data_IF_178574127833
#
_entry.id   IF_178574127833
#
_cell.length_a   1.000
_cell.length_b   1.000
_cell.length_c   1.000
_cell.angle_alpha   90.00
_cell.angle_beta   90.00
_cell.angle_gamma   90.00
#
_symmetry.space_group_name_H-M   'P 1'
#
loop_
_entity.id
_entity.type
_entity.pdbx_description
1 polymer ?
#
# COMPACT_ATOMS: atom_id res chain seq x y z
N UNK A 1 -21.97 -29.06 6.48
CA UNK A 1 -21.48 -27.95 7.46
C UNK A 1 -21.94 -26.72 7.19
N UNK A 2 -23.19 -26.00 8.32
CA UNK A 2 -23.75 -24.51 7.97
C UNK A 2 -22.46 -23.82 8.48
N UNK A 3 -22.53 -22.86 7.74
CA UNK A 3 -20.76 -21.48 7.90
C UNK A 3 -21.64 -20.45 8.03
N UNK A 4 -20.70 -19.60 8.87
CA UNK A 4 -21.55 -18.40 9.47
C UNK A 4 -21.98 -17.56 7.95
N UNK A 5 -21.58 -17.47 6.86
CA UNK A 5 -21.81 -16.97 5.73
C UNK A 5 -23.87 -17.55 5.17
N UNK A 6 -23.82 -18.79 5.56
CA UNK A 6 -25.33 -19.53 5.48
C UNK A 6 -26.08 -18.68 6.48
N UNK A 7 -25.81 -18.93 7.80
CA UNK A 7 -26.49 -17.90 8.87
C UNK A 7 -26.83 -16.62 8.82
N UNK A 8 -26.01 -16.27 7.45
CA UNK A 8 -26.21 -14.31 7.25
C UNK A 8 -27.10 -14.37 5.59
N UNK A 9 -26.96 -15.70 5.07
CA UNK A 9 -27.73 -15.31 4.10
C UNK A 9 -27.01 -14.78 2.69
N UNK A 10 -26.02 -14.80 2.91
CA UNK A 10 -24.41 -14.22 2.10
C UNK A 10 -23.91 -15.95 1.08
N UNK A 11 -24.54 -16.14 -0.18
CA UNK A 11 -23.78 -17.08 -1.03
C UNK A 11 -22.74 -17.40 -0.94
N UNK A 12 -21.68 -18.22 -1.12
CA UNK A 12 -20.73 -18.63 -1.37
C UNK A 12 -20.01 -18.86 -2.70
N UNK A 13 -18.99 -18.44 -2.71
CA UNK A 13 -18.22 -18.37 -4.23
C UNK A 13 -17.22 -19.15 -3.95
N UNK A 14 -17.19 -19.75 -5.31
CA UNK A 14 -16.05 -20.38 -6.09
C UNK A 14 -14.99 -19.30 -6.88
N UNK A 15 -13.87 -19.21 -6.03
CA UNK A 15 -13.29 -17.83 -6.66
C UNK A 15 -12.22 -18.51 -7.61
N UNK A 16 -12.11 -18.30 -8.85
CA UNK A 16 -11.09 -18.73 -9.66
C UNK A 16 -10.19 -17.62 -10.30
N UNK A 17 -10.66 -16.44 -9.71
CA UNK A 17 -9.99 -15.31 -10.15
C UNK A 17 -8.60 -15.25 -9.62
N UNK A 18 -8.10 -15.77 -8.21
CA UNK A 18 -7.18 -15.94 -7.35
C UNK A 18 -7.19 -14.03 -6.35
N UNK A 19 -6.58 -13.59 -5.62
CA UNK A 19 -6.53 -13.09 -4.45
C UNK A 19 -7.32 -11.73 -5.18
N UNK A 20 -7.82 -11.45 -4.15
CA UNK A 20 -8.99 -10.24 -4.90
C UNK A 20 -9.93 -9.95 -3.64
N UNK A 21 -10.15 -8.24 -3.63
CA UNK A 21 -10.19 -7.54 -2.44
C UNK A 21 -12.09 -8.16 -2.21
N UNK A 22 -12.38 -7.60 -3.34
CA UNK A 22 -13.78 -7.96 -3.49
C UNK A 22 -14.24 -9.28 -3.57
N UNK A 23 -13.47 -10.41 -3.19
CA UNK A 23 -13.80 -11.68 -2.94
C UNK A 23 -13.15 -12.42 -1.72
N UNK A 24 -12.95 -11.57 -0.76
CA UNK A 24 -12.12 -11.65 0.72
C UNK A 24 -10.53 -11.51 0.68
N UNK A 25 -10.13 -11.65 -0.67
CA UNK A 25 -8.83 -11.64 -0.85
C UNK A 25 -8.20 -13.26 -0.84
N UNK A 26 -8.94 -13.84 -0.38
CA UNK A 26 -8.19 -15.48 -0.54
C UNK A 26 -9.29 -16.41 0.79
N UNK A 27 -8.63 -17.58 0.99
CA UNK A 27 -8.75 -18.46 1.93
C UNK A 27 -7.60 -18.36 2.37
N UNK A 28 -7.94 -18.09 3.52
CA UNK A 28 -6.05 -17.61 4.81
C UNK A 28 -6.02 -19.28 5.70
N UNK A 29 -5.02 -19.43 5.32
CA UNK A 29 -4.49 -20.68 6.14
C UNK A 29 -4.67 -20.94 7.37
N UNK A 30 -4.70 -22.08 7.63
CA UNK A 30 -5.67 -22.81 9.12
C UNK A 30 -4.07 -21.93 9.95
N UNK A 31 -3.07 -22.49 10.43
CA UNK A 31 -2.54 -22.12 11.17
C UNK A 31 -2.35 -20.72 11.38
N UNK A 32 -2.49 -19.40 10.55
CA UNK A 32 -2.45 -18.29 10.38
C UNK A 32 -4.00 -17.69 11.07
N UNK A 33 -5.13 -18.58 10.64
CA UNK A 33 -6.76 -18.30 11.34
C UNK A 33 -6.65 -18.48 12.90
N UNK A 34 -5.71 -19.93 13.30
CA UNK A 34 -5.53 -20.28 14.42
C UNK A 34 -4.88 -19.06 15.34
N UNK A 35 -3.93 -18.31 14.88
CA UNK A 35 -2.80 -17.55 15.71
C UNK A 35 -3.77 -16.42 15.86
N UNK A 36 -4.86 -16.08 14.68
CA UNK A 36 -5.50 -14.97 15.02
C UNK A 36 -5.97 -15.31 16.05
N UNK A 37 -7.36 -16.21 16.00
CA UNK A 37 -7.69 -16.31 17.77
C UNK A 37 -7.23 -16.52 18.79
N UNK A 38 -5.96 -17.00 19.12
CA UNK A 38 -5.10 -16.93 20.01
C UNK A 38 -4.75 -15.53 20.59
N UNK A 39 -4.45 -14.80 19.63
CA UNK A 39 -3.92 -13.18 19.57
C UNK A 39 -5.31 -12.46 20.32
N UNK A 40 -6.35 -13.07 19.73
CA UNK A 40 -7.64 -12.41 20.11
C UNK A 40 -8.07 -12.04 21.65
N UNK A 41 -7.15 -12.59 21.97
CA UNK A 41 -7.38 -13.25 23.65
C UNK A 41 -6.74 -12.48 24.48
N UNK A 42 -5.83 -11.53 24.05
CA UNK A 42 -4.86 -10.95 24.84
C UNK A 42 -4.46 -9.16 24.05
N UNK A 43 -4.34 -8.63 25.09
CA UNK A 43 -3.94 -7.28 25.23
C UNK A 43 -2.86 -7.30 24.96
N UNK A 44 -2.00 -6.63 23.92
CA UNK A 44 -0.36 -6.14 24.23
C UNK A 44 0.05 -4.93 23.44
N UNK A 45 0.77 -4.12 23.49
CA UNK A 45 1.77 -3.04 23.00
C UNK A 45 1.90 -2.98 21.38
N UNK A 46 1.32 -2.51 20.55
CA UNK A 46 1.32 -2.40 18.87
C UNK A 46 2.37 -1.77 18.65
N UNK A 47 3.46 -0.96 19.13
CA UNK A 47 4.91 -0.71 19.20
C UNK A 47 5.24 -1.65 19.04
N UNK A 48 5.39 -2.52 20.19
CA UNK A 48 6.42 -3.63 20.08
C UNK A 48 5.80 -4.77 19.02
N UNK A 49 4.90 -5.20 19.52
CA UNK A 49 4.22 -5.62 17.80
C UNK A 49 4.66 -5.29 16.47
N UNK A 50 4.39 -4.43 16.56
CA UNK A 50 5.32 -3.87 15.02
C UNK A 50 6.81 -3.97 14.95
N UNK A 51 7.69 -3.46 16.22
CA UNK A 51 8.83 -3.51 15.81
C UNK A 51 9.33 -5.38 15.67
N UNK A 52 8.47 -6.40 16.07
CA UNK A 52 8.73 -7.64 16.26
C UNK A 52 8.49 -7.82 14.50
N UNK A 53 7.19 -7.70 13.90
CA UNK A 53 7.10 -7.99 12.51
C UNK A 53 7.65 -7.48 11.93
N UNK A 54 8.30 -6.02 11.93
CA UNK A 54 9.72 -5.27 11.42
C UNK A 54 10.82 -6.84 11.62
N UNK A 55 11.35 -7.24 12.47
CA UNK A 55 12.71 -7.92 12.31
C UNK A 55 12.43 -8.71 11.87
N UNK A 56 10.96 -9.60 11.68
CA UNK A 56 10.82 -10.79 10.91
C UNK A 56 10.80 -10.57 9.42
N UNK A 57 9.95 -9.28 9.26
CA UNK A 57 10.07 -8.80 7.79
C UNK A 57 11.60 -8.87 7.52
N UNK A 58 12.25 -7.63 7.70
CA UNK A 58 13.64 -7.80 7.19
C UNK A 58 14.47 -8.84 7.30
N UNK A 59 14.22 -10.01 8.17
CA UNK A 59 15.06 -11.12 8.23
C UNK A 59 14.90 -11.88 6.81
N UNK A 60 13.52 -11.87 6.24
CA UNK A 60 12.70 -12.42 5.09
C UNK A 60 13.23 -11.58 3.57
N UNK A 61 13.26 -10.64 3.81
CA UNK A 61 13.42 -9.76 2.48
C UNK A 61 14.57 -9.18 2.20
N UNK A 62 15.37 -9.02 3.45
CA UNK A 62 16.65 -8.55 3.33
C UNK A 62 16.26 -6.47 3.60
N UNK A 63 15.47 -6.15 3.45
CA UNK A 63 14.69 -4.99 4.20
C UNK A 63 15.55 -4.12 5.64
N UNK A 64 16.06 -3.06 5.68
CA UNK A 64 16.10 -2.25 6.55
C UNK A 64 15.05 -2.43 7.67
N UNK A 65 13.98 -2.53 7.58
CA UNK A 65 12.88 -2.27 8.35
C UNK A 65 11.79 -2.79 7.55
N UNK A 66 10.59 -3.22 8.14
CA UNK A 66 9.28 -3.50 7.62
C UNK A 66 8.28 -3.26 8.69
N UNK A 67 6.90 -2.59 8.46
CA UNK A 67 6.00 -2.20 9.00
C UNK A 67 4.44 -2.90 8.30
N UNK A 68 4.25 -3.04 9.19
CA UNK A 68 2.65 -4.28 9.08
C UNK A 68 1.39 -2.82 9.15
N UNK A 69 0.31 -2.97 8.07
CA UNK A 69 -0.37 -2.41 7.54
C UNK A 69 -2.21 -3.05 7.02
N UNK A 70 -3.03 -2.52 7.21
CA UNK A 70 -3.83 -2.93 7.04
C UNK A 70 -4.41 -2.97 5.31
N UNK A 71 -3.24 -2.74 4.72
CA UNK A 71 -3.29 -3.36 3.60
C UNK A 71 -2.42 -2.62 2.18
N UNK A 72 -2.38 -2.52 1.17
CA UNK A 72 -1.64 -1.88 0.26
C UNK A 72 -1.72 -0.68 0.08
N UNK A 73 -2.95 -0.34 0.38
CA UNK A 73 -3.52 1.61 0.42
C UNK A 73 -3.06 2.05 1.79
N UNK A 74 -3.32 1.40 2.66
CA UNK A 74 -2.97 2.10 3.98
C UNK A 74 -1.01 2.05 3.58
N UNK A 75 -0.05 0.73 3.00
CA UNK A 75 0.70 1.11 3.44
C UNK A 75 1.97 2.06 2.45
N UNK A 76 0.90 2.29 0.66
CA UNK A 76 1.09 3.24 0.48
C UNK A 76 0.92 5.20 1.07
N UNK A 77 -0.39 5.12 1.19
CA UNK A 77 -0.70 6.43 2.54
C UNK A 77 0.98 6.58 2.81
N UNK A 78 0.77 5.59 4.32
CA UNK A 78 1.83 5.67 5.63
C UNK A 78 3.34 6.11 4.77
N UNK A 79 3.70 5.37 3.70
CA UNK A 79 4.99 5.21 3.07
C UNK A 79 5.15 6.72 1.96
N UNK A 80 3.72 7.19 2.02
CA UNK A 80 4.13 8.57 0.99
C UNK A 80 3.88 9.54 2.02
N UNK A 81 3.20 9.52 3.42
CA UNK A 81 3.45 10.29 4.10
C UNK A 81 4.73 10.96 5.08
N UNK A 82 5.51 9.43 5.31
CA UNK A 82 6.78 9.80 5.76
C UNK A 82 7.77 10.01 4.97
N UNK A 83 8.17 9.78 3.95
CA UNK A 83 8.79 10.67 2.72
C UNK A 83 8.24 11.86 2.62
N UNK A 84 7.07 12.47 2.90
CA UNK A 84 6.85 14.13 2.67
C UNK A 84 7.45 14.70 4.26
N UNK A 85 7.31 14.25 5.23
CA UNK A 85 7.16 14.41 6.57
C UNK A 85 8.47 14.31 7.20
N UNK A 86 9.36 12.93 6.83
CA UNK A 86 10.00 12.55 7.51
C UNK A 86 9.40 12.19 9.28
N UNK A 87 10.38 11.87 9.97
CA UNK A 87 10.74 12.36 11.91
C UNK A 87 9.72 13.49 12.30
N UNK A 88 9.49 14.38 11.46
CA UNK A 88 8.99 15.88 12.09
C UNK A 88 7.25 16.00 12.50
N UNK A 89 7.45 16.06 13.84
CA UNK A 89 5.68 15.80 13.98
C UNK A 89 4.83 17.24 13.20
N UNK A 90 5.24 18.74 13.58
CA UNK A 90 4.80 19.17 13.09
C UNK A 90 4.02 19.27 11.71
N UNK A 91 5.10 18.91 10.62
CA UNK A 91 4.55 18.16 9.52
C UNK A 91 3.53 17.41 9.47
N UNK A 92 3.92 16.33 10.25
CA UNK A 92 3.33 14.89 9.85
C UNK A 92 1.62 15.66 10.89
N UNK A 93 1.34 16.68 12.13
CA UNK A 93 0.10 17.27 11.90
C UNK A 93 -0.79 18.20 10.87
N UNK A 94 0.14 18.64 10.12
CA UNK A 94 -0.16 19.66 9.23
C UNK A 94 -1.02 19.00 7.61
N UNK A 95 -0.57 17.49 7.64
CA UNK A 95 -1.06 16.82 6.62
C UNK A 95 -2.81 16.50 6.91
N UNK A 96 -3.15 17.21 5.32
CA UNK A 96 -2.65 17.02 4.29
C UNK A 96 -2.60 17.87 3.39
N UNK A 97 -1.98 19.35 4.16
CA UNK A 97 -1.89 20.60 4.22
C UNK A 97 -0.08 20.41 3.70
N UNK A 98 0.68 20.01 2.53
CA UNK A 98 1.70 19.85 2.39
C UNK A 98 2.69 20.99 1.54
N UNK A 99 2.00 22.26 2.15
CA UNK A 99 3.07 23.17 1.75
C UNK A 99 4.49 23.92 2.03
N UNK A 100 5.01 24.10 1.60
CA UNK A 100 6.49 24.11 1.97
C UNK A 100 6.81 22.94 2.70
N UNK A 101 6.73 21.72 1.75
CA UNK A 101 7.31 20.29 1.65
C UNK A 101 7.80 19.72 0.72
N UNK A 102 8.60 18.88 0.72
CA UNK A 102 8.94 18.22 -0.84
C UNK A 102 7.67 17.20 -0.67
N UNK A 103 7.02 17.96 -1.59
CA UNK A 103 5.68 17.22 -1.87
C UNK A 103 5.43 16.39 -3.25
N UNK A 104 6.26 16.66 -4.00
CA UNK A 104 6.28 15.91 -5.72
C UNK A 104 6.41 14.58 -5.61
N UNK A 105 5.66 13.65 -5.81
CA UNK A 105 5.65 11.96 -6.42
C UNK A 105 5.94 12.23 -7.68
N UNK A 106 7.36 11.76 -8.46
CA UNK A 106 7.42 11.41 -9.73
C UNK A 106 6.69 9.61 -10.10
N UNK A 107 5.38 9.65 -11.03
CA UNK A 107 4.73 8.79 -11.06
C UNK A 107 5.18 8.25 -12.74
N UNK A 108 5.67 7.15 -13.53
CA UNK A 108 4.64 6.78 -15.05
C UNK A 108 3.53 6.48 -15.20
N UNK A 109 3.10 7.48 -16.07
CA UNK A 109 1.61 7.74 -16.88
C UNK A 109 1.25 6.20 -16.86
N UNK A 110 1.85 5.11 -17.25
CA UNK A 110 1.50 3.57 -17.51
C UNK A 110 1.31 3.21 -16.36
N UNK A 111 1.79 3.19 -14.87
CA UNK A 111 1.36 2.96 -13.83
C UNK A 111 0.16 3.41 -12.90
N UNK A 112 0.14 4.47 -13.20
CA UNK A 112 -1.71 5.06 -13.17
C UNK A 112 -2.72 3.72 -12.71
N UNK A 113 -3.01 3.95 -11.90
CA UNK A 113 -3.72 2.89 -11.00
C UNK A 113 -4.75 3.52 -9.96
N UNK A 114 -5.64 3.07 -9.75
CA UNK A 114 -6.74 2.92 -8.62
C UNK A 114 -6.11 3.45 -7.34
N UNK A 115 -4.81 2.71 -6.96
CA UNK A 115 -4.14 3.06 -5.28
C UNK A 115 -3.31 4.34 -5.65
N UNK A 116 -3.08 4.84 -6.87
CA UNK A 116 -2.66 6.34 -6.51
C UNK A 116 -3.65 7.50 -5.87
N UNK A 117 -4.67 6.91 -5.57
CA UNK A 117 -5.50 7.57 -4.22
C UNK A 117 -4.87 7.78 -2.95
N UNK A 118 -4.31 6.52 -2.54
CA UNK A 118 -3.84 6.76 -1.60
C UNK A 118 -2.79 7.35 -1.40
N UNK A 119 -1.68 7.80 -2.40
CA UNK A 119 -0.71 8.35 -2.55
C UNK A 119 -1.12 10.17 -2.21
N UNK A 120 -1.95 10.36 -3.53
CA UNK A 120 -2.76 11.76 -3.20
C UNK A 120 -3.28 11.70 -2.21
N UNK A 121 -3.90 11.36 -0.90
CA UNK A 121 -4.40 11.58 -0.01
C UNK A 121 -3.45 12.51 0.75
N UNK A 122 -2.24 11.76 0.82
CA UNK A 122 -1.36 12.66 1.73
C UNK A 122 -1.33 14.23 1.43
N UNK A 123 -1.65 14.39 0.06
CA UNK A 123 -1.76 16.26 -0.33
C UNK A 123 -0.97 16.19 -1.05
N UNK A 124 -0.03 15.35 -1.76
CA UNK A 124 1.04 15.35 -3.23
C UNK A 124 0.60 15.81 -3.98
N UNK A 125 1.65 16.39 -4.59
CA UNK A 125 1.43 16.97 -6.20
C UNK A 125 1.99 15.56 -7.31
N UNK A 126 1.57 14.95 -8.00
CA UNK A 126 1.44 13.82 -8.78
C UNK A 126 2.19 14.09 -9.97
N UNK A 127 3.36 13.99 -10.45
CA UNK A 127 4.50 14.22 -11.14
C UNK A 127 4.51 13.48 -12.61
N UNK A 128 3.41 13.21 -13.74
CA UNK A 128 3.46 12.26 -14.78
C UNK A 128 4.54 12.45 -15.60
N UNK A 129 4.89 11.14 -16.10
CA UNK A 129 6.27 11.29 -16.63
C UNK A 129 5.86 10.12 -17.87
N UNK A 130 6.35 9.97 -19.04
CA UNK A 130 6.31 8.81 -19.42
C UNK A 130 4.84 9.37 -20.65
N UNK A 131 4.88 8.05 -22.02
CA UNK A 131 3.81 7.95 -22.58
C UNK A 131 2.69 7.25 -22.88
N UNK A 132 1.32 7.97 -22.36
CA UNK A 132 0.33 6.74 -22.27
C UNK A 132 0.03 6.55 -23.85
N UNK A 133 0.99 6.16 -24.27
CA UNK A 133 0.34 6.08 -25.79
C UNK A 133 -0.51 4.69 -26.67
N UNK A 134 -1.39 3.85 -25.54
CA UNK A 134 -2.06 2.52 -25.88
C UNK A 134 -2.23 2.89 -27.28
N UNK A 135 -2.38 3.71 -28.30
CA UNK A 135 -2.94 4.29 -29.46
C UNK A 135 -2.33 4.17 -30.53
N UNK A 136 -1.01 4.22 -30.52
CA UNK A 136 0.00 4.52 -31.54
C UNK A 136 0.02 2.98 -32.39
N UNK A 137 0.07 2.19 -31.80
CA UNK A 137 0.32 0.77 -32.67
C UNK A 137 2.14 0.44 -32.25
N UNK A 138 2.64 1.25 -31.91
CA UNK A 138 3.90 1.31 -31.79
C UNK A 138 4.55 0.04 -30.35
N UNK A 139 3.56 -0.39 -29.53
CA UNK A 139 3.78 -0.59 -28.24
C UNK A 139 3.91 0.36 -27.74
N UNK A 140 3.76 0.11 -26.34
CA UNK A 140 3.61 1.46 -24.59
C UNK A 140 5.18 1.26 -24.53
N UNK A 141 5.37 2.47 -24.94
CA UNK A 141 6.82 3.25 -24.42
C UNK A 141 7.05 3.43 -23.09
N UNK A 142 7.22 2.78 -21.97
CA UNK A 142 7.04 3.27 -20.83
C UNK A 142 8.16 4.19 -21.08
N UNK A 143 8.18 4.80 -19.17
CA UNK A 143 8.84 5.67 -18.66
C UNK A 143 10.23 5.64 -19.38
N UNK A 144 11.53 5.81 -19.38
CA UNK A 144 12.90 5.72 -19.27
C UNK A 144 13.39 6.70 -18.21
N UNK A 145 14.44 6.21 -18.02
CA UNK A 145 15.37 6.65 -16.49
C UNK A 145 15.63 7.99 -16.73
N UNK A 146 16.18 8.83 -18.05
CA UNK A 146 16.25 10.24 -18.06
C UNK A 146 15.01 11.26 -18.24
N UNK A 147 13.90 10.55 -17.93
CA UNK A 147 12.35 11.28 -18.18
C UNK A 147 12.20 11.30 -16.39
N UNK A 148 12.45 10.34 -15.62
CA UNK A 148 12.25 10.37 -14.06
C UNK A 148 13.86 11.46 -13.39
N UNK A 149 14.99 11.26 -13.90
CA UNK A 149 15.66 12.26 -13.72
C UNK A 149 15.62 13.71 -13.75
N UNK A 150 15.02 14.01 -14.66
CA UNK A 150 14.39 15.51 -15.58
C UNK A 150 13.30 15.98 -15.11
N UNK A 151 12.37 15.13 -14.16
CA UNK A 151 11.46 15.11 -13.26
C UNK A 151 11.70 15.70 -11.89
N UNK A 152 12.84 15.10 -11.14
CA UNK A 152 13.29 15.19 -10.19
C UNK A 152 13.72 16.73 -9.60
N UNK A 153 13.09 17.28 -8.62
CA UNK A 153 13.32 19.00 -8.44
C UNK A 153 14.01 19.03 -6.98
N UNK A 154 14.56 19.86 -6.85
CA UNK A 154 15.44 20.24 -5.76
C UNK A 154 14.32 20.28 -4.53
#
# INVERSE_FOLDING_TARGET
MTTVYDSLGVPRLINAVGPSTRLSGGIMRPEVAEAMVEASQYCVDIAFLQARASDIISKYTGSEAGYVTSGAAAALLLGTAACVTGMDPSKMNRLPDTRGMHNEVVMARSHRNFYDHAVRSVGIKLVEIGIADRFSGAGVRDAECWEYAAAITE
#
